data_IF_928264411932
#
_entry.id   IF_928264411932
#
_cell.length_a   1.000
_cell.length_b   1.000
_cell.length_c   1.000
_cell.angle_alpha   90.00
_cell.angle_beta   90.00
_cell.angle_gamma   90.00
#
_symmetry.space_group_name_H-M   'P 1'
#
loop_
_entity.id
_entity.type
_entity.pdbx_description
1 polymer ?
#
# COMPACT_ATOMS: atom_id res chain seq x y z
N UNK A 1 14.08 -7.08 12.57
CA UNK A 1 14.39 -7.90 11.07
C UNK A 1 14.47 -6.55 9.99
N UNK A 2 12.89 -5.84 9.56
CA UNK A 2 12.99 -5.21 8.65
C UNK A 2 13.40 -3.49 9.22
N UNK A 3 13.84 -3.42 10.22
CA UNK A 3 14.55 -1.51 10.66
C UNK A 3 15.79 -1.92 9.88
N UNK A 4 16.61 -3.25 10.07
CA UNK A 4 18.04 -3.37 10.00
C UNK A 4 18.45 -4.03 8.70
N UNK A 5 17.08 -4.02 7.69
CA UNK A 5 17.21 -4.47 6.26
C UNK A 5 17.14 -2.99 5.62
N UNK A 6 16.57 -2.33 5.70
CA UNK A 6 16.44 -1.21 5.54
C UNK A 6 17.41 0.12 5.97
N UNK A 7 18.05 -0.28 7.13
CA UNK A 7 19.09 0.88 7.42
C UNK A 7 20.56 0.38 6.76
N UNK A 8 20.50 -1.15 6.17
CA UNK A 8 21.60 -1.53 5.66
C UNK A 8 20.95 -1.73 4.03
N UNK A 9 20.16 -1.24 3.43
CA UNK A 9 20.08 -0.69 1.48
C UNK A 9 20.19 0.50 1.92
N UNK A 10 19.65 1.24 2.68
CA UNK A 10 20.21 2.78 3.36
C UNK A 10 22.19 2.83 2.65
N UNK A 11 22.33 2.36 3.86
CA UNK A 11 24.41 1.99 3.66
C UNK A 11 24.87 2.11 2.29
N UNK A 12 24.30 0.74 1.42
CA UNK A 12 24.75 0.04 0.44
C UNK A 12 24.55 0.95 -0.59
N UNK A 13 23.10 2.03 -0.61
CA UNK A 13 22.99 2.96 -1.47
C UNK A 13 23.71 4.52 -1.67
N UNK A 14 24.72 4.36 -1.06
CA UNK A 14 25.36 5.52 -0.66
C UNK A 14 24.28 6.67 -0.15
N UNK A 15 23.34 6.68 0.99
CA UNK A 15 22.43 7.77 1.02
C UNK A 15 21.53 7.97 0.31
N UNK A 16 21.60 6.98 -1.21
CA UNK A 16 20.12 7.75 -2.31
C UNK A 16 18.91 6.84 -1.76
N UNK A 17 18.18 7.67 -1.39
CA UNK A 17 17.07 6.79 -1.33
C UNK A 17 16.01 6.28 -2.86
N UNK A 18 16.13 6.58 -3.61
CA UNK A 18 15.66 6.12 -4.94
C UNK A 18 16.61 4.50 -5.15
N UNK A 19 17.68 4.70 -5.10
CA UNK A 19 18.86 3.14 -5.14
C UNK A 19 18.16 2.44 -4.03
N UNK A 20 17.96 3.27 -2.74
CA UNK A 20 17.83 2.07 -1.50
C UNK A 20 16.09 1.59 -2.10
N UNK A 21 15.31 2.23 -2.29
CA UNK A 21 14.22 1.76 -2.85
C UNK A 21 14.05 0.34 -3.62
N UNK A 22 15.02 0.61 -4.94
CA UNK A 22 15.22 -0.30 -6.10
C UNK A 22 15.60 -1.43 -5.42
N UNK A 23 17.15 -1.50 -4.82
CA UNK A 23 17.58 -2.41 -4.03
C UNK A 23 16.67 -3.30 -3.14
N UNK A 24 15.64 -2.93 -2.22
CA UNK A 24 14.66 -3.62 -1.93
C UNK A 24 13.72 -4.43 -2.05
N UNK A 25 13.34 -3.52 -3.50
CA UNK A 25 12.03 -3.74 -4.69
C UNK A 25 12.46 -5.23 -5.09
N UNK A 26 13.71 -4.96 -5.47
CA UNK A 26 14.54 -6.31 -6.19
C UNK A 26 15.11 -7.45 -5.15
N UNK A 27 15.59 -7.27 -4.27
CA UNK A 27 15.18 -8.09 -3.10
C UNK A 27 14.12 -9.00 -2.51
N UNK A 28 13.05 -8.06 -2.16
CA UNK A 28 12.07 -8.45 -1.56
C UNK A 28 10.98 -9.22 -3.03
N UNK A 29 11.39 -8.90 -4.66
CA UNK A 29 11.43 -9.99 -5.62
C UNK A 29 11.99 -11.41 -5.40
N UNK A 30 13.54 -11.25 -4.89
CA UNK A 30 13.87 -12.53 -4.69
C UNK A 30 13.69 -13.22 -3.53
N UNK A 31 13.06 -12.78 -2.46
CA UNK A 31 13.19 -13.32 -1.13
C UNK A 31 11.99 -14.06 -1.33
N UNK A 32 10.66 -13.16 -2.48
CA UNK A 32 9.25 -13.74 -2.90
C UNK A 32 9.35 -14.91 -3.41
N UNK A 33 10.54 -15.04 -4.48
CA UNK A 33 10.80 -16.18 -5.86
C UNK A 33 11.97 -17.35 -4.65
N UNK A 34 12.51 -17.15 -3.78
CA UNK A 34 13.08 -18.32 -2.62
C UNK A 34 12.21 -18.47 -1.65
N UNK A 35 11.29 -18.00 -1.12
CA UNK A 35 10.35 -18.37 -0.27
C UNK A 35 9.41 -19.63 -1.22
N UNK A 36 8.65 -19.50 -2.32
CA UNK A 36 8.54 -20.30 -3.31
C UNK A 36 9.36 -21.52 -3.66
N UNK A 37 10.74 -21.58 -3.90
CA UNK A 37 11.92 -22.81 -4.10
C UNK A 37 12.16 -23.66 -2.60
N UNK A 38 11.58 -22.95 -1.30
CA UNK A 38 11.81 -23.89 -0.06
C UNK A 38 11.08 -25.00 0.23
N UNK A 39 9.65 -24.15 -0.41
CA UNK A 39 8.14 -25.03 0.04
C UNK A 39 8.15 -26.11 -1.20
N UNK A 40 9.42 -26.86 -1.84
CA UNK A 40 9.30 -27.96 -3.21
C UNK A 40 10.63 -28.23 -3.16
N UNK A 41 10.96 -29.15 -2.27
CA UNK A 41 11.66 -30.53 -2.56
C UNK A 41 11.06 -31.19 -3.45
N UNK A 42 11.12 -31.58 -4.83
CA UNK A 42 11.99 -32.30 -5.43
C UNK A 42 11.45 -32.07 -6.74
N UNK A 43 12.84 -32.33 -7.45
CA UNK A 43 12.67 -32.45 -8.93
C UNK A 43 11.64 -32.91 -9.59
N UNK A 44 11.21 -32.15 -10.49
CA UNK A 44 10.97 -32.72 -11.87
C UNK A 44 10.15 -31.34 -13.05
N UNK A 45 10.38 -31.11 -13.94
CA UNK A 45 9.95 -29.99 -15.30
C UNK A 45 8.81 -29.35 -14.88
N UNK A 46 8.69 -28.13 -15.65
CA UNK A 46 7.65 -27.80 -16.18
C UNK A 46 6.26 -27.29 -15.82
N UNK A 47 5.77 -25.89 -15.48
CA UNK A 47 4.24 -25.62 -16.42
C UNK A 47 3.72 -25.29 -15.18
N UNK A 48 2.75 -24.18 -15.03
CA UNK A 48 1.84 -23.48 -14.17
C UNK A 48 0.57 -24.41 -13.75
N UNK A 49 -0.07 -24.15 -12.71
CA UNK A 49 -1.71 -23.66 -12.51
C UNK A 49 -1.78 -24.04 -10.96
N UNK A 50 -2.97 -23.09 -10.52
CA UNK A 50 -2.75 -22.55 -9.23
C UNK A 50 -3.54 -24.04 -8.43
N UNK A 51 -3.68 -23.71 -7.35
CA UNK A 51 -4.67 -24.50 -6.60
C UNK A 51 -4.48 -23.45 -5.11
N UNK A 52 -5.90 -23.24 -4.62
CA UNK A 52 -6.07 -22.48 -3.68
C UNK A 52 -5.57 -23.08 -2.13
N UNK A 53 -5.56 -22.23 -0.80
CA UNK A 53 -6.10 -23.10 0.33
C UNK A 53 -7.67 -22.42 0.85
N UNK A 54 -8.29 -23.45 1.36
CA UNK A 54 -9.46 -23.28 2.27
C UNK A 54 -9.20 -22.37 3.88
N UNK A 55 -10.47 -21.92 4.04
CA UNK A 55 -10.21 -21.34 5.37
C UNK A 55 -12.26 -21.55 5.57
N UNK A 56 -12.62 -22.96 6.46
CA UNK A 56 -13.47 -22.92 8.26
C UNK A 56 -14.41 -21.62 7.73
N UNK A 57 -15.72 -21.93 7.95
CA UNK A 57 -16.20 -23.15 9.15
C UNK A 57 -17.85 -22.88 10.20
N UNK A 58 -18.89 -23.48 10.21
CA UNK A 58 -20.15 -23.32 10.90
C UNK A 58 -21.01 -22.17 11.04
N UNK A 59 -21.89 -23.02 11.06
CA UNK A 59 -23.18 -22.50 11.83
C UNK A 59 -24.46 -23.45 11.35
N UNK A 60 -24.87 -24.36 12.51
CA UNK A 60 -25.62 -25.01 12.40
C UNK A 60 -27.45 -24.62 12.40
N UNK A 61 -28.80 -25.40 11.80
CA UNK A 61 -30.14 -25.42 11.83
C UNK A 61 -31.13 -25.40 11.24
N UNK A 62 -31.77 -26.33 10.65
CA UNK A 62 -32.38 -27.19 11.63
C UNK A 62 -33.54 -27.57 10.56
N UNK A 63 -33.96 -29.19 10.43
CA UNK A 63 -34.51 -29.76 9.63
C UNK A 63 -35.92 -29.17 9.78
N UNK A 64 -37.37 -29.65 8.62
CA UNK A 64 -38.70 -29.99 9.00
C UNK A 64 -38.42 -30.91 7.42
N UNK A 65 -39.32 -31.90 7.73
CA UNK A 65 -39.82 -33.00 7.00
C UNK A 65 -41.18 -32.66 5.46
N UNK A 66 -40.85 -33.34 4.52
CA UNK A 66 -41.92 -33.60 3.99
C UNK A 66 -43.05 -32.75 3.07
N UNK A 67 -42.79 -33.32 1.83
CA UNK A 67 -44.12 -33.90 0.95
C UNK A 67 -44.54 -33.24 -0.61
N UNK A 68 -43.94 -34.26 -1.22
CA UNK A 68 -44.81 -34.91 -2.59
C UNK A 68 -45.69 -34.03 -3.79
N UNK A 69 -45.20 -33.62 -4.55
CA UNK A 69 -46.27 -33.23 -5.65
C UNK A 69 -45.37 -33.66 -6.94
N UNK A 70 -45.97 -34.41 -7.91
CA UNK A 70 -45.16 -34.99 -8.99
C UNK A 70 -45.45 -34.44 -10.33
N UNK A 71 -44.97 -34.58 -11.20
CA UNK A 71 -45.40 -34.47 -12.78
C UNK A 71 -44.58 -33.05 -13.77
N UNK A 72 -44.04 -32.92 -15.03
CA UNK A 72 -43.66 -34.31 -15.84
C UNK A 72 -42.21 -33.90 -16.04
N UNK A 73 -41.10 -34.85 -16.50
CA UNK A 73 -39.51 -34.45 -16.84
C UNK A 73 -39.68 -33.82 -17.94
N UNK A 74 -39.15 -32.44 -17.67
CA UNK A 74 -38.49 -31.85 -18.58
C UNK A 74 -37.28 -32.47 -19.00
N UNK A 75 -37.19 -33.02 -20.41
CA UNK A 75 -35.90 -33.80 -21.30
C UNK A 75 -35.53 -32.97 -21.72
N UNK A 76 -34.49 -31.57 -20.36
CA UNK A 76 -33.51 -31.36 -20.35
C UNK A 76 -32.14 -32.38 -20.02
N UNK A 77 -32.09 -32.92 -20.85
CA UNK A 77 -30.36 -33.95 -20.91
C UNK A 77 -29.64 -32.57 -20.88
N UNK A 78 -29.25 -31.62 -20.05
CA UNK A 78 -27.95 -30.93 -19.81
C UNK A 78 -27.07 -32.07 -19.94
N UNK A 79 -25.71 -31.72 -21.12
CA UNK A 79 -24.87 -33.31 -21.11
C UNK A 79 -23.73 -32.17 -19.97
N UNK A 80 -23.79 -32.55 -18.82
CA UNK A 80 -22.86 -31.81 -18.00
C UNK A 80 -21.46 -32.91 -17.37
N UNK A 81 -20.60 -32.75 -18.54
CA UNK A 81 -19.32 -32.90 -18.48
C UNK A 81 -18.78 -34.46 -18.47
N UNK A 82 -18.61 -34.95 -20.30
CA UNK A 82 -17.49 -35.73 -20.14
C UNK A 82 -17.84 -35.75 -21.91
N UNK A 83 -16.61 -35.39 -22.62
CA UNK A 83 -16.53 -35.35 -23.78
C UNK A 83 -16.37 -37.03 -24.28
N UNK A 84 -16.25 -37.84 -23.11
CA UNK A 84 -16.39 -39.34 -23.80
C UNK A 84 -17.59 -39.86 -23.77
N UNK A 85 -18.53 -39.68 -22.92
CA UNK A 85 -19.69 -39.61 -22.12
C UNK A 85 -20.43 -39.13 -23.68
N UNK A 86 -20.59 -38.24 -24.00
CA UNK A 86 -21.48 -37.23 -25.31
C UNK A 86 -21.24 -38.42 -26.48
N UNK A 87 -20.28 -38.83 -26.78
CA UNK A 87 -19.81 -39.49 -27.79
C UNK A 87 -20.53 -41.15 -27.78
N UNK A 88 -20.22 -41.69 -26.83
CA UNK A 88 -21.06 -42.95 -26.47
C UNK A 88 -22.54 -42.81 -26.48
N UNK A 89 -23.26 -41.94 -26.41
CA UNK A 89 -24.48 -41.47 -25.94
C UNK A 89 -24.95 -41.35 -27.58
N UNK A 90 -24.24 -40.28 -28.28
CA UNK A 90 -24.19 -39.96 -29.85
C UNK A 90 -24.18 -41.28 -31.07
N UNK A 91 -23.30 -42.03 -30.86
CA UNK A 91 -22.94 -43.30 -31.74
C UNK A 91 -24.48 -44.14 -30.93
N UNK A 92 -24.63 -44.27 -29.40
CA UNK A 92 -25.54 -45.28 -29.34
C UNK A 92 -27.02 -44.56 -30.02
N UNK A 93 -27.35 -43.36 -29.89
CA UNK A 93 -28.63 -42.54 -30.44
C UNK A 93 -28.78 -43.32 -32.03
N UNK A 94 -27.82 -42.98 -33.04
CA UNK A 94 -27.28 -43.10 -34.45
C UNK A 94 -27.58 -44.81 -34.24
N UNK A 95 -26.95 -45.76 -33.86
CA UNK A 95 -26.73 -47.03 -34.10
C UNK A 95 -28.78 -47.94 -33.27
N UNK A 96 -29.17 -47.21 -33.16
CA UNK A 96 -30.95 -47.47 -33.03
C UNK A 96 -31.95 -46.24 -34.16
N UNK A 97 -31.15 -46.27 -34.72
CA UNK A 97 -31.97 -45.55 -35.95
C UNK A 97 -32.68 -46.70 -37.08
N UNK A 98 -34.02 -46.35 -37.51
CA UNK A 98 -34.27 -47.33 -38.63
C UNK A 98 -34.12 -47.81 -39.87
N UNK A 99 -33.41 -46.84 -40.40
CA UNK A 99 -32.65 -46.11 -42.26
C UNK A 99 -31.80 -44.86 -41.38
N UNK A 100 -31.16 -44.77 -42.78
CA UNK A 100 -29.91 -43.64 -42.79
C UNK A 100 -30.38 -42.23 -42.65
N UNK A 101 -31.72 -42.05 -43.12
CA UNK A 101 -32.30 -40.83 -43.01
C UNK A 101 -32.76 -40.55 -41.72
N UNK A 102 -33.54 -41.76 -40.97
CA UNK A 102 -33.87 -41.31 -39.36
C UNK A 102 -32.10 -41.22 -38.57
N UNK A 103 -31.32 -41.70 -38.90
CA UNK A 103 -29.90 -41.45 -38.32
C UNK A 103 -29.39 -40.37 -39.15
N UNK A 104 -29.09 -40.01 -40.23
CA UNK A 104 -29.18 -38.25 -40.35
C UNK A 104 -29.52 -37.34 -39.51
N UNK A 105 -31.00 -37.76 -39.06
CA UNK A 105 -32.29 -36.30 -38.65
C UNK A 105 -31.64 -36.38 -37.42
N UNK A 106 -30.94 -37.40 -36.50
CA UNK A 106 -30.89 -37.96 -35.28
C UNK A 106 -29.56 -37.16 -35.47
N UNK A 107 -28.20 -36.99 -36.05
CA UNK A 107 -27.47 -36.59 -35.98
C UNK A 107 -27.36 -35.29 -36.08
N UNK A 108 -28.05 -34.64 -36.91
CA UNK A 108 -28.36 -33.29 -37.20
C UNK A 108 -28.98 -32.82 -35.68
N UNK A 109 -29.69 -33.32 -35.27
CA UNK A 109 -30.55 -32.48 -33.75
C UNK A 109 -29.44 -32.93 -32.46
N UNK A 110 -28.81 -33.54 -33.01
CA UNK A 110 -27.92 -33.99 -31.70
C UNK A 110 -26.22 -32.82 -31.96
N UNK A 111 -26.17 -32.68 -33.30
CA UNK A 111 -24.95 -31.81 -32.94
C UNK A 111 -25.03 -30.37 -33.11
N UNK A 112 -26.99 -29.54 -33.04
CA UNK A 112 -27.32 -28.60 -33.42
C UNK A 112 -27.85 -28.12 -31.81
N UNK A 113 -28.15 -28.97 -30.71
CA UNK A 113 -28.17 -28.77 -29.78
C UNK A 113 -26.58 -28.90 -29.01
N UNK A 114 -26.01 -29.76 -29.27
CA UNK A 114 -24.71 -29.32 -28.96
C UNK A 114 -23.64 -28.28 -29.48
N UNK A 115 -23.93 -27.71 -30.62
CA UNK A 115 -23.51 -26.18 -31.18
C UNK A 115 -24.05 -25.37 -30.17
N UNK A 116 -25.60 -25.18 -30.15
CA UNK A 116 -26.26 -24.39 -29.29
C UNK A 116 -25.26 -24.65 -27.68
N UNK A 117 -25.47 -25.63 -26.94
CA UNK A 117 -24.75 -25.88 -25.40
C UNK A 117 -23.79 -24.97 -25.26
N UNK A 118 -22.47 -25.25 -26.49
CA UNK A 118 -21.11 -24.93 -26.11
C UNK A 118 -21.66 -23.74 -26.65
N UNK A 119 -22.23 -22.84 -27.27
CA UNK A 119 -22.29 -21.37 -27.90
C UNK A 119 -22.46 -20.94 -26.27
N UNK A 120 -23.76 -21.49 -25.81
CA UNK A 120 -24.65 -20.35 -24.56
C UNK A 120 -23.35 -21.07 -23.53
N UNK A 121 -22.66 -22.21 -23.21
CA UNK A 121 -21.74 -22.33 -22.01
C UNK A 121 -20.68 -21.61 -22.41
N UNK A 122 -20.08 -20.76 -23.32
CA UNK A 122 -18.75 -20.02 -24.35
C UNK A 122 -19.48 -18.65 -23.85
N UNK A 123 -20.68 -18.38 -23.41
CA UNK A 123 -21.19 -16.84 -23.77
C UNK A 123 -21.25 -16.85 -22.29
N UNK A 124 -21.54 -17.75 -21.33
CA UNK A 124 -21.95 -18.02 -20.36
C UNK A 124 -20.56 -17.62 -19.35
N UNK A 125 -19.57 -18.50 -19.48
CA UNK A 125 -18.10 -18.50 -19.26
C UNK A 125 -17.48 -17.13 -19.27
N UNK A 126 -18.02 -16.85 -20.47
CA UNK A 126 -17.27 -15.28 -20.85
C UNK A 126 -17.84 -14.00 -20.06
N UNK A 127 -19.47 -13.78 -20.13
CA UNK A 127 -19.97 -12.80 -19.27
C UNK A 127 -19.35 -13.21 -17.66
N UNK A 128 -19.39 -14.49 -16.89
CA UNK A 128 -19.11 -14.71 -15.80
C UNK A 128 -17.40 -14.31 -15.22
N UNK A 129 -16.17 -14.28 -16.47
CA UNK A 129 -14.76 -14.04 -16.50
C UNK A 129 -15.24 -12.42 -16.83
N UNK A 130 -15.59 -11.98 -17.22
CA UNK A 130 -16.15 -10.45 -17.10
C UNK A 130 -16.51 -9.92 -16.27
N UNK A 131 -17.61 -10.15 -15.84
CA UNK A 131 -18.10 -10.09 -13.70
C UNK A 131 -17.06 -9.90 -13.15
N UNK A 132 -16.15 -11.08 -13.17
CA UNK A 132 -15.25 -11.63 -12.07
C UNK A 132 -13.93 -10.18 -12.33
N UNK A 133 -13.81 -10.06 -13.10
CA UNK A 133 -12.29 -8.99 -13.70
C UNK A 133 -12.98 -7.36 -13.52
N UNK A 134 -14.16 -7.45 -13.96
CA UNK A 134 -14.83 -5.95 -13.53
C UNK A 134 -15.16 -5.90 -11.67
N UNK A 135 -15.47 -6.83 -10.99
CA UNK A 135 -15.57 -6.68 -9.50
C UNK A 135 -14.00 -6.39 -8.93
N UNK A 136 -12.84 -7.16 -9.46
CA UNK A 136 -11.50 -7.26 -9.06
C UNK A 136 -11.19 -5.54 -9.82
N UNK A 137 -11.47 -5.16 -10.81
CA UNK A 137 -10.99 -3.68 -11.27
C UNK A 137 -11.66 -2.85 -10.17
N UNK A 138 -13.13 -2.93 -9.31
CA UNK A 138 -13.42 -2.20 -9.09
C UNK A 138 -12.69 -2.04 -7.59
N UNK A 139 -12.54 -3.41 -7.11
CA UNK A 139 -11.63 -3.26 -5.82
C UNK A 139 -10.18 -3.00 -6.08
N UNK A 140 -9.90 -2.76 -7.06
CA UNK A 140 -8.50 -2.38 -6.83
C UNK A 140 -8.74 -0.72 -7.09
N UNK A 141 -9.65 -0.32 -7.71
CA UNK A 141 -10.05 1.54 -7.88
C UNK A 141 -9.97 2.08 -6.50
N UNK A 142 -10.92 1.26 -5.52
CA UNK A 142 -11.33 1.68 -4.57
C UNK A 142 -10.16 1.69 -3.67
N UNK A 143 -9.28 0.87 -3.50
CA UNK A 143 -7.92 0.54 -2.96
C UNK A 143 -7.10 1.82 -2.82
N UNK A 144 -6.92 2.20 -4.53
CA UNK A 144 -6.24 2.80 -5.23
C UNK A 144 -6.38 4.75 -4.35
N UNK A 145 -7.77 4.93 -4.61
CA UNK A 145 -8.55 6.26 -3.83
C UNK A 145 -8.46 6.02 -2.83
N UNK A 146 -8.40 5.27 -1.59
CA UNK A 146 -8.24 4.82 -0.37
C UNK A 146 -6.68 5.61 -0.10
N UNK A 147 -5.72 5.15 -0.75
CA UNK A 147 -4.18 5.16 -0.51
C UNK A 147 -4.00 6.44 -0.98
N UNK A 148 -4.78 7.09 -2.16
CA UNK A 148 -4.28 8.19 -2.61
C UNK A 148 -4.84 9.75 -1.34
N UNK A 149 -6.17 9.18 -0.89
CA UNK A 149 -6.52 9.93 -0.07
C UNK A 149 -5.61 9.73 1.33
N UNK A 150 -4.80 8.92 2.08
CA UNK A 150 -3.80 8.71 2.75
C UNK A 150 -2.74 9.56 2.50
N UNK A 151 -2.14 9.29 1.42
CA UNK A 151 -1.00 10.16 0.94
C UNK A 151 -1.28 11.84 1.05
N UNK A 152 -2.49 12.00 0.50
CA UNK A 152 -2.78 13.77 0.24
C UNK A 152 -2.96 13.96 1.85
N UNK A 153 -3.62 13.25 2.92
CA UNK A 153 -3.57 13.55 3.78
C UNK A 153 -1.79 14.12 4.91
N UNK A 154 -1.33 12.70 3.98
CA UNK A 154 0.00 13.05 4.96
C UNK A 154 1.30 13.94 4.16
N UNK A 155 1.03 14.57 2.61
CA UNK A 155 1.38 15.58 2.60
C UNK A 155 1.24 16.99 2.74
N UNK A 156 -0.43 16.34 3.88
CA UNK A 156 -0.87 17.73 3.97
C UNK A 156 -0.19 18.65 5.49
N UNK A 157 -0.06 17.47 5.87
CA UNK A 157 0.36 17.26 7.94
C UNK A 157 2.01 17.50 7.07
N UNK A 158 2.40 17.04 6.52
CA UNK A 158 4.32 16.75 6.31
C UNK A 158 4.24 18.81 5.73
N UNK A 159 3.62 19.48 5.14
CA UNK A 159 3.28 20.49 4.74
C UNK A 159 3.44 21.76 5.80
N UNK A 160 2.51 21.18 6.83
CA UNK A 160 2.28 22.02 8.10
C UNK A 160 3.51 22.04 8.95
N UNK A 161 4.15 21.02 8.90
CA UNK A 161 5.44 20.63 9.57
C UNK A 161 6.42 21.41 9.09
N UNK A 162 6.56 21.52 8.35
CA UNK A 162 7.92 22.35 7.47
C UNK A 162 7.29 23.49 7.82
N UNK A 163 6.04 23.91 7.74
CA UNK A 163 6.20 24.92 7.51
C UNK A 163 6.44 26.10 9.04
N UNK A 164 6.36 25.05 9.70
CA UNK A 164 6.06 25.66 11.36
C UNK A 164 7.62 25.64 11.82
N UNK A 165 8.48 24.48 11.20
CA UNK A 165 10.23 24.32 11.37
C UNK A 165 10.51 26.04 10.75
N UNK A 166 10.11 25.63 9.49
CA UNK A 166 10.93 27.50 8.98
C UNK A 166 10.52 28.59 9.41
N UNK A 167 9.54 28.60 10.04
CA UNK A 167 8.65 29.98 11.30
C UNK A 167 9.60 29.61 12.35
N UNK A 168 10.29 28.44 13.09
CA UNK A 168 10.51 28.49 14.14
C UNK A 168 12.40 28.66 14.12
N UNK A 169 12.87 28.42 12.66
CA UNK A 169 14.16 28.55 12.01
C UNK A 169 14.36 30.07 12.13
N UNK A 170 13.63 30.80 11.57
CA UNK A 170 13.36 32.36 11.54
C UNK A 170 13.34 32.89 12.92
N UNK A 171 12.63 32.72 13.73
CA UNK A 171 12.70 32.76 15.12
C UNK A 171 13.95 32.89 16.19
N UNK A 172 14.99 31.77 15.55
CA UNK A 172 15.59 31.24 15.84
C UNK A 172 16.57 32.59 16.02
N UNK A 173 17.20 32.57 14.68
CA UNK A 173 18.23 33.87 13.75
C UNK A 173 17.33 35.07 14.32
N UNK A 174 16.05 35.62 14.87
CA UNK A 174 15.86 36.70 15.25
C UNK A 174 16.36 36.49 16.30
N UNK A 175 16.14 35.85 17.33
CA UNK A 175 16.91 35.61 18.88
C UNK A 175 18.33 35.74 18.74
N UNK A 176 18.95 35.19 17.77
CA UNK A 176 20.23 34.79 17.93
C UNK A 176 20.49 36.39 17.53
N UNK A 177 20.46 37.52 16.92
CA UNK A 177 20.64 38.74 16.27
C UNK A 177 20.27 39.55 17.75
N UNK A 178 19.34 39.70 18.20
CA UNK A 178 19.09 40.10 19.60
C UNK A 178 19.53 39.53 20.64
N UNK A 179 21.24 38.36 21.08
CA UNK A 179 21.25 38.01 22.00
C UNK A 179 22.68 38.63 21.54
N UNK A 180 23.51 38.60 20.13
CA UNK A 180 24.45 39.63 19.75
C UNK A 180 24.42 40.83 19.82
N UNK A 181 22.84 41.71 19.78
CA UNK A 181 22.97 42.96 19.79
C UNK A 181 23.09 43.74 21.64
N UNK A 182 22.28 42.50 22.41
CA UNK A 182 22.32 42.89 24.09
C UNK A 182 24.07 42.48 24.36
N UNK A 183 25.00 41.39 23.68
CA UNK A 183 26.31 41.31 24.13
C UNK A 183 27.03 42.22 23.87
N UNK A 184 27.11 43.24 22.90
CA UNK A 184 27.63 44.24 22.35
C UNK A 184 27.05 45.82 23.30
N UNK A 185 26.40 45.57 23.70
CA UNK A 185 25.29 46.23 24.13
C UNK A 185 25.78 46.44 26.06
N UNK A 186 26.19 45.07 26.31
CA UNK A 186 27.12 44.73 27.81
C UNK A 186 28.38 45.47 27.47
N UNK A 187 29.40 44.83 26.38
CA UNK A 187 30.35 45.22 26.47
C UNK A 187 30.38 46.78 26.43
N UNK A 188 29.51 47.62 25.79
CA UNK A 188 30.50 49.29 25.94
C UNK A 188 29.79 49.46 26.84
N UNK A 189 28.73 49.11 27.31
CA UNK A 189 28.43 49.65 29.29
C UNK A 189 29.86 49.14 30.16
N UNK A 190 30.35 47.94 29.60
CA UNK A 190 31.38 47.96 30.59
C UNK A 190 32.29 48.90 30.49
N UNK A 191 32.71 48.98 29.28
CA UNK A 191 34.25 49.43 28.65
C UNK A 191 33.59 51.37 29.53
N UNK A 192 32.35 51.64 29.08
CA UNK A 192 32.21 53.31 29.92
C UNK A 192 32.15 52.96 31.37
N UNK A 193 31.72 51.90 32.38
CA UNK A 193 32.19 52.15 33.61
C UNK A 193 33.04 51.86 33.94
N UNK A 194 34.20 51.04 33.53
CA UNK A 194 35.77 50.98 33.38
C UNK A 194 36.20 52.54 32.88
N UNK A 195 36.20 52.94 32.18
CA UNK A 195 36.45 54.16 32.12
C UNK A 195 35.94 55.17 33.04
N UNK A 196 34.74 55.53 33.46
CA UNK A 196 34.53 56.26 34.72
C UNK A 196 35.12 56.05 35.52
N UNK A 197 35.58 54.74 36.18
CA UNK A 197 36.06 54.42 37.58
C UNK A 197 37.52 54.83 37.39
N UNK A 198 38.33 54.31 36.22
CA UNK A 198 39.58 55.09 36.11
C UNK A 198 39.50 56.37 35.77
N UNK A 199 38.50 57.52 35.36
CA UNK A 199 38.33 59.11 36.04
C UNK A 199 38.41 59.25 36.99
N UNK A 200 37.34 58.75 37.92
CA UNK A 200 37.06 58.67 39.25
C UNK A 200 38.45 58.44 39.95
N UNK A 201 39.22 57.55 39.79
CA UNK A 201 40.47 57.17 40.67
C UNK A 201 41.09 58.86 40.54
N UNK A 202 41.62 59.09 39.14
CA UNK A 202 42.37 60.13 38.89
C UNK A 202 42.31 61.41 39.75
N UNK A 203 40.41 61.39 39.63
CA UNK A 203 40.33 63.12 40.35
C UNK A 203 40.42 62.83 41.76
N UNK A 204 40.44 61.47 42.05
CA UNK A 204 40.55 61.35 43.90
C UNK A 204 42.12 61.72 44.17
N UNK A 205 42.68 61.68 43.29
CA UNK A 205 44.24 61.12 43.66
C UNK A 205 44.73 62.85 43.17
N UNK A 206 43.95 63.22 42.39
CA UNK A 206 44.11 64.51 42.06
C UNK A 206 44.38 66.03 42.52
N UNK A 207 42.87 65.55 43.46
CA UNK A 207 41.91 66.59 44.91
C UNK A 207 43.03 66.24 46.09
N UNK A 208 44.32 66.08 46.13
CA UNK A 208 45.38 65.83 46.68
C UNK A 208 46.11 67.53 47.03
N UNK A 209 44.82 68.45 47.18
CA UNK A 209 45.34 70.07 47.02
C UNK A 209 45.05 69.61 49.18
N UNK A 210 46.03 70.35 50.01
CA UNK A 210 46.15 70.19 51.08
C UNK A 210 45.47 71.43 51.83
N UNK A 211 43.63 71.10 52.48
CA UNK A 211 43.17 71.96 53.43
C UNK A 211 42.66 72.48 52.61
N UNK A 212 41.32 73.03 52.38
CA UNK A 212 40.41 74.00 52.63
C UNK A 212 38.87 72.76 52.84
N UNK A 213 38.82 72.93 53.88
CA UNK A 213 37.20 72.80 54.10
C UNK A 213 36.46 73.96 54.36
N UNK A 214 35.60 74.21 53.44
CA UNK A 214 34.73 76.02 53.57
C UNK A 214 33.94 75.94 55.05
N UNK A 215 34.82 76.21 56.29
CA UNK A 215 33.52 76.56 57.64
C UNK A 215 32.17 76.70 57.55
N UNK A 216 30.94 76.76 58.23
CA UNK A 216 30.14 77.36 58.26
C UNK A 216 29.88 78.52 57.53
N UNK A 217 28.61 78.69 56.89
CA UNK A 217 27.55 79.75 56.77
C UNK A 217 26.23 79.51 56.80
N UNK A 218 25.89 80.36 57.62
CA UNK A 218 24.37 79.85 58.10
C UNK A 218 23.16 79.61 57.21
#
# INVERSE_FOLDING_TARGET
>A
FEAQLLERALEASGDDLDDAIKSLKELHLMESNQANLSATGSAFENGPTAVQPSVEGIVTSGGVDTATEHQPPADGQQPGNSGPEWVDLFVREMSNASDMDDARARASRALEALTKSILEGAGAEAAQSLHQENMMLKEQMTAVLSQNAVLKRAVAIQHERQKEFDERSHEVQGLKQLVLQYQEQLRTLEINNYALQMHLKQAQQSSSMPGRYNPDVF
#
